data_IF_739165689268
#
_entry.id   IF_739165689268
#
_cell.length_a   1.000
_cell.length_b   1.000
_cell.length_c   1.000
_cell.angle_alpha   90.00
_cell.angle_beta   90.00
_cell.angle_gamma   90.00
#
_symmetry.space_group_name_H-M   'P 1'
#
loop_
_entity.id
_entity.type
_entity.pdbx_description
1 polymer ?
#
# COMPACT_ATOMS: atom_id res chain seq x y z
N UNK A 1 -1.39 15.64 5.55
CA UNK A 1 -2.05 14.77 5.67
C UNK A 1 -3.57 14.67 5.46
N UNK A 2 -4.26 16.15 5.64
CA UNK A 2 -5.43 16.00 5.75
C UNK A 2 -6.10 15.83 3.62
N UNK A 3 -4.93 16.79 2.93
CA UNK A 3 -5.27 16.17 1.75
C UNK A 3 -5.10 15.09 0.73
N UNK A 4 -3.56 14.22 1.85
CA UNK A 4 -3.51 13.13 1.13
C UNK A 4 -4.21 12.21 1.54
N UNK A 5 -5.05 12.46 3.14
CA UNK A 5 -6.18 11.54 3.38
C UNK A 5 -7.42 11.69 2.55
N UNK A 6 -7.76 12.73 2.20
CA UNK A 6 -8.91 13.10 1.03
C UNK A 6 -8.78 12.61 -0.48
N UNK A 7 -7.48 12.60 -0.92
CA UNK A 7 -7.21 12.16 -2.44
C UNK A 7 -7.14 10.53 -2.36
N UNK A 8 -6.45 9.99 -1.56
CA UNK A 8 -6.79 8.89 -1.12
C UNK A 8 -7.75 8.00 -1.26
N UNK A 9 -9.17 8.78 -0.53
CA UNK A 9 -9.90 8.51 -0.50
C UNK A 9 -10.73 8.30 -1.85
N UNK A 10 -10.66 9.48 -2.36
CA UNK A 10 -11.15 9.36 -3.77
C UNK A 10 -10.67 8.83 -4.60
N UNK A 11 -9.36 8.32 -4.24
CA UNK A 11 -8.89 7.94 -5.81
C UNK A 11 -8.19 6.40 -5.46
N UNK A 12 -8.38 5.83 -4.20
CA UNK A 12 -6.93 4.45 -4.20
C UNK A 12 -8.63 3.76 -4.40
N UNK A 13 -8.17 2.76 -4.62
CA UNK A 13 -9.52 1.29 -4.70
C UNK A 13 -8.59 0.23 -3.82
N UNK A 14 -8.05 0.31 -3.37
CA UNK A 14 -7.35 -0.67 -2.31
C UNK A 14 -7.76 -0.03 -1.06
N UNK A 15 -8.75 -1.29 -0.50
CA UNK A 15 -9.18 -1.35 1.17
C UNK A 15 -8.16 -0.83 2.39
N UNK A 16 -7.14 -1.10 2.02
CA UNK A 16 -5.98 -1.14 3.35
C UNK A 16 -5.60 0.32 2.81
N UNK A 17 -5.62 1.11 1.58
CA UNK A 17 -5.05 2.45 2.02
C UNK A 17 -6.26 3.57 2.26
N UNK A 18 -7.37 2.91 2.30
CA UNK A 18 -8.95 3.36 2.23
C UNK A 18 -8.90 3.76 3.62
N UNK A 19 -8.81 2.48 4.27
CA UNK A 19 -9.27 2.25 6.06
C UNK A 19 -7.58 3.53 6.54
N UNK A 20 -6.86 3.51 6.01
CA UNK A 20 -5.58 3.87 6.46
C UNK A 20 -6.10 5.65 6.68
N UNK A 21 -6.78 6.28 5.10
CA UNK A 21 -6.63 7.47 5.05
C UNK A 21 -7.88 8.00 5.84
N UNK A 22 -8.81 6.72 5.94
CA UNK A 22 -10.15 7.77 7.03
C UNK A 22 -9.28 7.29 8.60
N UNK A 23 -8.66 6.83 8.85
CA UNK A 23 -8.15 7.30 10.39
C UNK A 23 -7.15 8.13 10.36
N UNK A 24 -6.36 8.68 9.45
CA UNK A 24 -5.40 10.15 8.85
C UNK A 24 -6.70 11.31 9.29
N UNK A 25 -7.77 10.90 8.51
CA UNK A 25 -8.85 12.09 8.28
C UNK A 25 -9.41 12.09 9.49
N UNK A 26 -9.76 10.66 10.33
CA UNK A 26 -10.24 11.44 11.81
C UNK A 26 -9.30 11.90 12.66
N UNK A 27 -8.52 11.21 12.63
CA UNK A 27 -7.03 11.65 13.70
C UNK A 27 -6.78 13.44 13.42
N UNK A 28 -6.82 13.95 12.39
CA UNK A 28 -6.46 15.57 12.02
C UNK A 28 -7.91 16.25 11.96
N UNK A 29 -8.52 15.28 12.37
CA UNK A 29 -10.12 16.25 12.68
C UNK A 29 -10.26 16.31 14.07
N UNK A 30 -9.56 15.35 14.94
CA UNK A 30 -9.72 16.15 16.41
C UNK A 30 -8.90 17.38 16.69
N UNK A 31 -9.58 18.18 17.62
CA UNK A 31 -8.80 19.02 18.31
C UNK A 31 -7.63 18.70 19.04
N UNK A 32 -6.53 18.02 18.73
CA UNK A 32 -5.80 17.57 19.73
C UNK A 32 -4.45 18.74 19.79
N UNK A 33 -4.37 19.31 20.96
CA UNK A 33 -3.35 19.86 21.60
C UNK A 33 -2.01 19.05 21.24
N UNK A 34 -1.17 19.57 20.86
CA UNK A 34 -0.10 19.11 20.56
C UNK A 34 0.56 19.25 19.25
N UNK A 35 2.25 18.66 18.54
CA UNK A 35 2.79 18.06 17.34
C UNK A 35 2.06 17.37 16.87
N UNK A 36 1.53 17.46 15.71
CA UNK A 36 0.49 15.95 14.99
C UNK A 36 2.21 15.50 13.83
N UNK A 37 2.57 14.40 14.57
CA UNK A 37 3.48 13.10 14.24
C UNK A 37 2.93 11.82 14.42
N UNK A 38 4.22 11.41 13.38
CA UNK A 38 3.56 9.94 13.52
C UNK A 38 3.63 9.32 14.63
N UNK A 39 4.10 9.66 15.72
CA UNK A 39 4.02 8.43 17.05
C UNK A 39 2.56 8.77 17.96
N UNK A 40 2.07 10.11 17.24
CA UNK A 40 0.85 10.92 18.13
C UNK A 40 -0.53 9.75 17.18
N UNK A 41 0.03 9.90 15.82
CA UNK A 41 -1.23 9.23 15.21
C UNK A 41 -0.98 7.75 15.75
N UNK A 42 0.27 6.92 15.46
CA UNK A 42 0.18 5.64 16.23
C UNK A 42 -0.41 4.99 17.27
N UNK A 43 -0.26 6.34 18.75
CA UNK A 43 -0.73 6.14 19.56
C UNK A 43 -2.44 6.15 19.61
N UNK A 44 -2.90 7.27 18.48
CA UNK A 44 -4.50 7.29 18.69
C UNK A 44 -4.87 6.42 17.90
N UNK A 45 -4.16 5.75 16.71
CA UNK A 45 -4.62 3.81 16.14
C UNK A 45 -4.79 3.11 17.18
N UNK A 46 -4.09 2.81 17.78
CA UNK A 46 -3.71 1.77 18.99
C UNK A 46 -5.09 2.03 19.48
N UNK A 47 -5.54 3.07 20.46
CA UNK A 47 -6.82 3.56 21.22
C UNK A 47 -7.66 3.52 20.40
N UNK A 48 -8.01 3.47 19.47
CA UNK A 48 -9.06 3.24 18.58
C UNK A 48 -9.21 2.34 17.63
N UNK A 49 -8.34 1.80 17.03
CA UNK A 49 -8.32 0.41 15.96
C UNK A 49 -9.13 -0.32 16.14
N UNK A 50 -9.43 -0.57 17.54
CA UNK A 50 -10.32 -2.29 17.81
C UNK A 50 -11.64 -2.23 17.06
N UNK A 51 -11.90 -1.82 16.54
CA UNK A 51 -13.27 -1.89 15.60
C UNK A 51 -12.86 -1.71 14.09
N UNK A 52 -11.61 -1.63 13.71
CA UNK A 52 -11.59 -1.74 11.96
C UNK A 52 -10.05 -2.43 11.71
N UNK A 53 -10.10 -3.15 12.16
CA UNK A 53 -8.41 -3.90 11.95
C UNK A 53 -9.14 -5.09 11.17
N UNK A 54 -8.91 -5.14 9.52
CA UNK A 54 -8.95 -6.61 8.73
C UNK A 54 -8.43 -8.04 9.78
N UNK A 55 -8.44 -8.74 9.59
CA UNK A 55 -8.12 -9.90 10.22
C UNK A 55 -6.95 -10.59 9.35
N UNK A 56 -6.86 -10.19 7.98
CA UNK A 56 -5.86 -10.76 6.89
C UNK A 56 -5.14 -9.60 6.68
N UNK A 57 -3.60 -9.96 7.57
CA UNK A 57 -2.58 -8.50 7.12
C UNK A 57 -1.15 -9.34 7.54
N UNK A 58 -0.54 -8.01 7.55
CA UNK A 58 0.93 -8.18 8.32
C UNK A 58 1.57 -7.77 8.99
N UNK A 59 1.94 -8.39 10.16
CA UNK A 59 2.38 -8.47 11.81
C UNK A 59 3.58 -7.19 11.20
N UNK A 60 3.33 -6.22 11.44
CA UNK A 60 4.79 -5.28 11.50
C UNK A 60 5.01 -4.62 12.72
N UNK A 61 5.46 -5.45 13.24
CA UNK A 61 6.60 -5.07 14.57
C UNK A 61 8.14 -4.46 15.40
N UNK A 62 8.52 -3.77 16.18
CA UNK A 62 9.74 -3.83 17.06
C UNK A 62 10.04 -5.10 16.96
N UNK A 63 11.14 -5.70 17.46
CA UNK A 63 12.20 -7.14 18.24
C UNK A 63 11.34 -7.19 19.50
N UNK A 64 11.45 -6.11 20.13
CA UNK A 64 10.72 -6.22 21.25
C UNK A 64 9.29 -6.28 21.59
N UNK A 65 8.43 -5.84 20.64
CA UNK A 65 6.92 -6.08 20.31
C UNK A 65 6.78 -7.74 20.22
N UNK A 66 7.85 -8.15 19.16
CA UNK A 66 7.90 -9.51 18.72
C UNK A 66 8.08 -10.62 19.74
N UNK A 67 7.88 -10.66 20.90
CA UNK A 67 7.91 -11.12 22.21
C UNK A 67 7.58 -11.94 22.63
N UNK A 68 7.18 -13.32 22.81
CA UNK A 68 6.37 -14.53 22.86
C UNK A 68 5.01 -14.50 21.72
N UNK A 69 5.12 -14.28 20.86
CA UNK A 69 4.95 -14.28 19.65
C UNK A 69 5.46 -15.13 18.82
N UNK A 70 5.18 -16.00 17.25
CA UNK A 70 5.89 -16.76 16.67
C UNK A 70 4.96 -17.00 15.25
N UNK A 71 5.14 -16.84 14.07
CA UNK A 71 4.90 -16.71 12.64
C UNK A 71 5.26 -17.83 11.69
N UNK A 72 4.89 -18.19 10.90
CA UNK A 72 5.05 -19.33 10.27
C UNK A 72 6.19 -18.49 9.37
N UNK A 73 6.52 -17.60 8.62
CA UNK A 73 7.25 -16.36 8.07
C UNK A 73 7.62 -15.04 8.47
N UNK A 74 8.69 -14.88 8.92
CA UNK A 74 9.29 -13.29 9.62
C UNK A 74 10.47 -13.14 8.21
N UNK A 75 10.12 -11.77 8.07
CA UNK A 75 11.33 -10.71 7.63
C UNK A 75 11.68 -9.92 8.41
N UNK A 76 13.40 -10.12 8.32
CA UNK A 76 13.38 -9.39 9.53
C UNK A 76 14.46 -8.05 8.22
N UNK A 77 13.59 -6.99 8.77
CA UNK A 77 14.21 -5.83 7.58
C UNK A 77 14.90 -4.85 8.60
N UNK A 78 16.55 -4.65 7.22
CA UNK A 78 16.97 -3.63 7.93
C UNK A 78 18.35 -4.37 9.07
N UNK A 79 18.62 -5.42 8.94
CA UNK A 79 20.04 -6.06 8.91
C UNK A 79 21.37 -5.38 8.82
N UNK A 80 21.04 -3.94 9.09
CA UNK A 80 22.44 -2.98 9.04
C UNK A 80 23.29 -2.53 9.81
N UNK A 81 24.83 -2.48 9.18
CA UNK A 81 25.47 -1.87 10.31
C UNK A 81 24.85 -0.65 10.94
N UNK A 82 25.66 -0.96 12.19
CA UNK A 82 24.41 0.70 12.86
C UNK A 82 23.12 0.52 13.30
N UNK A 83 22.23 -0.45 12.72
CA UNK A 83 20.85 -0.83 13.19
C UNK A 83 20.60 -1.97 14.23
N UNK A 84 21.37 -3.04 13.71
CA UNK A 84 21.64 -4.14 13.76
C UNK A 84 22.85 -4.80 14.32
N UNK A 85 23.30 -4.49 15.10
CA UNK A 85 23.15 -4.04 16.74
C UNK A 85 23.10 -2.60 16.29
N UNK A 86 22.07 -1.78 17.20
CA UNK A 86 22.08 -0.62 17.09
C UNK A 86 23.05 0.11 17.69
N UNK A 87 23.61 1.32 16.91
CA UNK A 87 24.50 2.00 17.40
C UNK A 87 24.86 2.86 18.58
N UNK A 88 23.68 2.93 19.47
CA UNK A 88 24.12 3.25 20.20
C UNK A 88 24.62 2.85 21.66
N UNK A 89 24.17 0.99 21.59
CA UNK A 89 25.04 0.13 22.17
C UNK A 89 26.12 0.26 22.38
N UNK A 90 26.47 0.87 23.35
CA UNK A 90 28.35 1.48 23.60
C UNK A 90 28.77 0.57 24.51
N UNK A 91 28.53 -0.09 25.45
CA UNK A 91 28.89 -1.05 26.21
C UNK A 91 29.04 -2.31 25.98
N UNK A 92 29.75 -3.29 26.56
CA UNK A 92 29.48 -4.97 26.30
C UNK A 92 27.93 -5.37 26.64
N UNK A 93 27.50 -4.69 27.65
CA UNK A 93 26.43 -5.58 27.91
C UNK A 93 24.94 -4.65 27.06
N UNK A 94 25.21 -4.15 26.52
CA UNK A 94 24.19 -3.24 25.88
C UNK A 94 24.39 -4.43 24.54
N UNK A 95 25.29 -4.53 24.07
CA UNK A 95 25.94 -5.23 23.07
C UNK A 95 25.52 -6.54 22.97
N UNK A 96 25.64 -7.15 23.82
CA UNK A 96 24.96 -8.41 24.18
C UNK A 96 23.46 -8.70 24.35
N UNK A 97 22.95 -7.69 24.51
CA UNK A 97 21.35 -7.47 24.64
C UNK A 97 20.87 -6.96 23.02
N UNK A 98 21.52 -6.54 22.30
CA UNK A 98 21.14 -6.59 21.40
C UNK A 98 21.19 -7.47 20.35
N UNK A 99 21.99 -8.26 20.24
CA UNK A 99 22.73 -9.81 19.74
C UNK A 99 21.17 -10.50 20.94
N UNK A 100 20.68 -10.51 21.86
CA UNK A 100 19.65 -10.84 22.79
C UNK A 100 18.53 -10.75 21.46
N UNK A 101 18.56 -9.58 21.61
CA UNK A 101 17.21 -8.92 20.70
C UNK A 101 17.11 -9.42 19.32
N UNK A 102 18.54 -9.41 18.33
CA UNK A 102 18.43 -10.38 16.95
C UNK A 102 18.20 -11.51 17.27
N UNK A 103 18.80 -12.22 18.05
CA UNK A 103 18.12 -13.95 18.39
C UNK A 103 16.70 -13.92 18.18
N UNK A 104 16.22 -13.20 19.29
CA UNK A 104 14.36 -13.29 19.51
C UNK A 104 13.92 -13.01 18.36
N UNK A 105 14.36 -11.98 17.41
CA UNK A 105 13.61 -11.89 16.99
C UNK A 105 13.60 -12.80 15.43
N UNK A 106 15.13 -13.75 15.31
CA UNK A 106 15.31 -14.33 14.28
C UNK A 106 14.28 -15.60 14.32
N UNK A 107 14.28 -16.08 16.14
CA UNK A 107 13.80 -17.12 16.48
C UNK A 107 12.35 -17.12 16.55
N UNK A 108 11.61 -15.94 16.06
CA UNK A 108 10.33 -16.00 15.83
C UNK A 108 9.60 -16.57 14.84
N UNK A 109 10.91 -17.40 13.62
CA UNK A 109 10.16 -17.65 12.43
C UNK A 109 9.91 -18.99 12.90
N UNK A 110 9.03 -19.56 12.49
CA UNK A 110 8.79 -21.36 13.05
C UNK A 110 8.89 -21.86 11.21
N UNK A 111 8.96 -21.13 10.10
CA UNK A 111 9.11 -21.84 8.85
C UNK A 111 9.96 -21.48 8.02
N UNK A 112 9.74 -20.15 8.15
CA UNK A 112 10.89 -19.30 6.89
C UNK A 112 11.24 -18.17 7.34
N UNK A 113 12.73 -17.56 7.77
CA UNK A 113 13.32 -16.36 7.89
C UNK A 113 13.98 -15.82 6.71
N UNK A 114 13.22 -14.81 6.45
CA UNK A 114 14.22 -13.53 5.32
C UNK A 114 14.81 -12.51 5.91
N UNK A 115 15.92 -12.25 5.88
CA UNK A 115 16.99 -11.06 6.13
C UNK A 115 17.01 -10.11 5.26
N UNK A 116 16.72 -8.61 5.32
CA UNK A 116 17.33 -7.87 4.41
C UNK A 116 18.06 -6.81 4.61
N UNK A 117 18.79 -6.37 3.94
CA UNK A 117 19.78 -4.96 4.31
C UNK A 117 20.18 -4.35 3.08
N UNK A 118 20.01 -2.72 3.39
CA UNK A 118 20.30 -2.06 2.31
C UNK A 118 21.85 -1.23 2.05
N UNK A 119 22.56 -1.02 0.92
CA UNK A 119 23.90 -1.22 0.80
C UNK A 119 23.91 -0.08 1.40
N UNK A 120 22.89 1.31 1.02
CA UNK A 120 22.97 2.99 1.71
C UNK A 120 21.73 2.61 1.77
N UNK A 121 21.22 3.81 3.01
CA UNK A 121 20.30 4.03 3.74
C UNK A 121 20.13 5.72 3.86
N UNK A 122 19.28 6.59 3.66
CA UNK A 122 19.70 8.19 3.47
C UNK A 122 20.62 8.55 3.20
N UNK A 123 21.58 8.21 2.03
CA UNK A 123 22.68 8.17 1.26
C UNK A 123 24.37 8.37 2.30
N UNK A 124 23.75 7.49 3.58
CA UNK A 124 24.92 6.89 4.18
C UNK A 124 25.15 5.49 4.09
N UNK A 125 26.19 5.11 4.13
CA UNK A 125 26.69 3.37 3.42
C UNK A 125 25.98 2.87 4.76
N UNK A 126 24.93 1.63 4.74
CA UNK A 126 24.74 1.14 5.75
C UNK A 126 25.51 -0.44 6.09
N UNK A 127 25.28 -0.99 4.68
CA UNK A 127 25.96 -2.27 4.65
C UNK A 127 25.21 -3.84 5.34
N UNK A 128 25.88 -5.05 5.11
CA UNK A 128 25.32 -6.02 5.74
C UNK A 128 25.46 -5.51 7.79
N UNK A 129 24.73 -6.18 8.36
CA UNK A 129 25.07 -6.08 10.05
C UNK A 129 26.24 -7.15 10.15
N UNK A 130 27.30 -7.01 10.93
CA UNK A 130 27.71 -7.85 11.39
C UNK A 130 27.53 -9.33 12.36
N UNK A 131 26.43 -9.25 12.72
CA UNK A 131 25.52 -10.14 13.28
C UNK A 131 25.63 -11.31 12.11
N UNK A 132 25.27 -11.27 10.72
CA UNK A 132 25.10 -12.11 9.99
C UNK A 132 26.96 -12.41 9.34
N UNK A 133 27.63 -12.08 9.93
CA UNK A 133 28.83 -12.67 9.89
C UNK A 133 29.05 -14.08 10.07
N UNK A 134 29.45 -14.92 9.30
CA UNK A 134 29.66 -16.47 9.94
C UNK A 134 28.53 -17.38 10.17
N UNK A 135 27.39 -16.76 9.54
CA UNK A 135 26.30 -17.15 10.12
C UNK A 135 26.01 -18.19 8.35
N UNK A 136 25.47 -19.78 8.69
CA UNK A 136 25.00 -20.02 7.20
C UNK A 136 23.94 -20.23 6.45
N UNK A 137 24.23 -18.66 6.04
CA UNK A 137 22.66 -18.27 5.04
C UNK A 137 22.95 -18.71 3.96
N UNK A 138 21.94 -19.76 3.30
CA UNK A 138 21.92 -19.64 2.02
C UNK A 138 21.40 -18.24 1.25
N UNK A 139 22.18 -17.80 0.66
CA UNK A 139 22.50 -17.21 -0.41
C UNK A 139 21.62 -17.48 -1.48
N UNK A 140 20.11 -17.37 -1.37
CA UNK A 140 19.46 -18.62 -2.47
C UNK A 140 18.97 -17.17 -3.33
N UNK A 141 20.08 -16.96 -4.07
CA UNK A 141 20.23 -16.00 -5.19
C UNK A 141 18.85 -16.37 -6.07
N UNK A 142 18.27 -17.73 -6.21
CA UNK A 142 17.49 -18.33 -6.77
C UNK A 142 16.28 -18.40 -6.27
N UNK A 143 16.12 -18.18 -4.95
CA UNK A 143 14.92 -18.00 -4.22
C UNK A 143 14.37 -16.92 -4.31
N UNK A 144 15.51 -15.69 -4.77
CA UNK A 144 15.27 -14.26 -5.12
C UNK A 144 14.69 -14.00 -6.30
N UNK A 145 14.32 -15.08 -7.24
CA UNK A 145 13.34 -15.13 -8.50
C UNK A 145 12.31 -15.86 -8.44
N UNK A 146 11.68 -16.50 -7.21
CA UNK A 146 10.71 -17.69 -7.36
C UNK A 146 9.75 -16.65 -6.02
N UNK A 147 10.23 -15.88 -4.60
CA UNK A 147 9.53 -14.95 -4.50
C UNK A 147 8.51 -14.27 -5.51
N UNK A 148 7.26 -14.15 -5.58
CA UNK A 148 6.33 -13.69 -6.24
C UNK A 148 6.78 -12.67 -6.46
N UNK A 149 7.51 -11.75 -6.99
CA UNK A 149 7.42 -10.50 -7.31
C UNK A 149 5.85 -9.98 -7.35
N UNK A 150 5.33 -9.25 -6.13
CA UNK A 150 4.54 -9.06 -5.95
C UNK A 150 3.93 -8.12 -7.09
N UNK A 151 3.38 -8.21 -8.19
CA UNK A 151 3.09 -7.90 -9.10
C UNK A 151 3.24 -6.43 -9.23
N UNK A 152 4.64 -6.10 -9.58
CA UNK A 152 4.40 -4.47 -9.48
C UNK A 152 3.59 -3.99 -9.37
N UNK A 153 3.33 -2.76 -8.43
CA UNK A 153 1.93 -2.47 -8.04
C UNK A 153 1.40 -2.08 -9.38
N UNK A 154 0.78 -2.67 -9.50
CA UNK A 154 -0.33 -2.32 -11.36
C UNK A 154 -0.07 -0.86 -11.71
N UNK A 155 0.74 -0.71 -12.89
CA UNK A 155 1.65 0.14 -13.05
C UNK A 155 0.99 1.49 -13.59
N UNK A 156 1.32 2.41 -12.57
CA UNK A 156 0.98 3.96 -13.00
C UNK A 156 0.66 4.67 -14.21
N UNK A 157 0.48 3.78 -15.23
CA UNK A 157 0.69 4.08 -16.59
C UNK A 157 -1.23 4.06 -16.80
N UNK A 158 -1.48 5.25 -17.30
CA UNK A 158 -3.02 5.30 -17.57
C UNK A 158 -3.66 4.67 -17.99
N UNK A 159 -4.30 3.93 -17.33
CA UNK A 159 -5.48 3.12 -18.21
C UNK A 159 -6.60 3.56 -18.59
N UNK A 160 -7.40 3.06 -19.76
CA UNK A 160 -8.85 3.53 -19.87
C UNK A 160 -9.57 3.46 -18.83
N UNK A 161 -9.19 2.14 -18.55
CA UNK A 161 -10.75 1.77 -17.57
C UNK A 161 -10.78 2.40 -16.18
N UNK A 162 -9.37 2.84 -15.99
CA UNK A 162 -9.37 3.52 -14.65
C UNK A 162 -10.08 4.92 -14.67
N UNK A 163 -9.64 5.61 -16.12
CA UNK A 163 -10.42 6.78 -15.97
C UNK A 163 -11.75 6.83 -16.61
N UNK A 164 -12.10 5.93 -17.59
CA UNK A 164 -13.28 5.60 -17.22
C UNK A 164 -14.44 5.01 -16.09
N UNK A 165 -13.59 4.09 -14.92
CA UNK A 165 -14.11 4.21 -13.62
C UNK A 165 -14.61 5.22 -12.83
N UNK A 166 -13.17 6.64 -12.90
CA UNK A 166 -12.76 7.63 -12.07
C UNK A 166 -14.14 8.62 -12.89
N UNK A 167 -14.44 8.54 -14.03
CA UNK A 167 -15.74 8.61 -14.48
C UNK A 167 -17.21 8.72 -14.23
N UNK A 168 -17.44 7.34 -14.11
CA UNK A 168 -18.24 6.61 -13.45
C UNK A 168 -18.54 7.50 -12.00
N UNK A 169 -17.67 7.15 -10.90
CA UNK A 169 -17.66 7.43 -9.89
C UNK A 169 -17.94 9.05 -9.84
N UNK A 170 -17.29 9.66 -10.51
CA UNK A 170 -17.57 11.46 -10.15
C UNK A 170 -19.41 11.52 -10.61
N UNK A 171 -19.66 10.88 -12.04
CA UNK A 171 -20.52 11.47 -12.86
C UNK A 171 -21.88 10.56 -11.22
N UNK A 172 -21.57 9.44 -10.51
CA UNK A 172 -22.75 9.23 -9.62
C UNK A 172 -22.73 10.27 -8.38
N UNK A 173 -21.81 10.71 -7.97
CA UNK A 173 -21.79 11.28 -7.12
C UNK A 173 -22.37 12.75 -7.32
N UNK A 174 -22.21 13.39 -8.51
CA UNK A 174 -23.01 14.74 -8.95
C UNK A 174 -24.46 14.22 -9.32
N UNK A 175 -24.55 13.05 -9.69
CA UNK A 175 -25.96 12.75 -10.04
C UNK A 175 -26.62 12.44 -8.76
N UNK A 176 -26.26 12.05 -7.66
CA UNK A 176 -26.61 11.64 -6.17
C UNK A 176 -26.76 9.85 -6.38
N UNK A 177 -26.13 9.28 -7.44
CA UNK A 177 -26.69 7.95 -8.20
C UNK A 177 -25.42 7.14 -7.57
N UNK A 178 -25.46 5.54 -7.03
CA UNK A 178 -24.31 4.96 -6.62
C UNK A 178 -23.36 4.83 -8.25
N UNK A 179 -22.36 4.32 -8.23
CA UNK A 179 -21.45 4.36 -9.75
C UNK A 179 -21.99 2.83 -10.82
N UNK A 180 -22.34 1.82 -9.94
CA UNK A 180 -23.87 1.02 -11.02
C UNK A 180 -24.69 1.21 -11.31
N UNK A 181 -25.38 2.21 -10.73
CA UNK A 181 -26.76 3.16 -11.45
C UNK A 181 -25.97 4.08 -12.92
N UNK A 182 -24.85 4.36 -12.75
CA UNK A 182 -24.89 5.37 -13.84
C UNK A 182 -24.63 4.36 -15.16
N UNK A 183 -22.91 3.54 -14.65
CA UNK A 183 -23.70 2.07 -15.88
C UNK A 183 -22.41 0.85 -15.01
N UNK A 184 -23.10 -0.42 -15.54
CA UNK A 184 -22.39 -1.69 -14.87
C UNK A 184 -20.97 -1.82 -15.27
N UNK A 185 -20.38 -2.98 -14.42
CA UNK A 185 -18.54 -3.07 -15.27
C UNK A 185 -18.59 -3.58 -16.61
N UNK A 186 -19.78 -4.55 -16.57
CA UNK A 186 -19.92 -5.00 -18.36
C UNK A 186 -19.82 -3.87 -18.92
N UNK A 187 -20.59 -3.04 -18.80
CA UNK A 187 -20.50 -1.61 -19.88
C UNK A 187 -19.25 -0.72 -19.81
N UNK A 188 -18.32 -0.84 -18.82
CA UNK A 188 -16.67 -0.34 -19.10
C UNK A 188 -16.20 -1.17 -19.33
N UNK A 189 -16.18 -2.55 -19.46
CA UNK A 189 -15.20 -3.35 -20.07
C UNK A 189 -15.76 -3.88 -21.71
N UNK A 190 -16.83 -3.39 -22.15
CA UNK A 190 -17.39 -3.12 -23.32
C UNK A 190 -16.84 -1.55 -24.10
N UNK A 191 -16.70 -0.71 -23.07
CA UNK A 191 -16.04 0.88 -23.45
C UNK A 191 -14.70 0.45 -23.99
N UNK A 192 -13.98 0.54 -22.97
CA UNK A 192 -12.59 -0.17 -23.21
C UNK A 192 -12.51 -1.29 -24.43
N UNK A 193 -13.22 -1.96 -24.48
CA UNK A 193 -13.15 -3.43 -25.79
C UNK A 193 -13.39 -2.51 -26.77
N UNK A 194 -14.77 -1.80 -26.82
CA UNK A 194 -15.17 -1.43 -28.35
C UNK A 194 -14.23 0.09 -28.26
N UNK A 195 -13.99 1.22 -28.30
CA UNK A 195 -13.29 2.20 -28.06
C UNK A 195 -13.98 3.03 -29.00
N UNK A 196 -15.55 3.44 -28.86
CA UNK A 196 -16.49 4.54 -29.39
C UNK A 196 -15.93 5.33 -30.17
N UNK A 197 -16.27 5.65 -31.29
CA UNK A 197 -15.71 7.18 -32.14
C UNK A 197 -16.79 8.13 -31.95
N UNK A 198 -17.99 7.53 -32.07
CA UNK A 198 -18.87 8.70 -31.98
C UNK A 198 -20.30 8.47 -30.98
N UNK A 199 -21.65 9.20 -30.94
CA UNK A 199 -22.10 9.53 -30.38
C UNK A 199 -23.34 8.19 -30.74
N UNK A 200 -23.22 7.92 -31.69
CA UNK A 200 -24.23 6.61 -32.35
C UNK A 200 -23.68 5.51 -32.30
N UNK A 201 -22.41 5.15 -31.88
CA UNK A 201 -21.51 4.41 -31.37
C UNK A 201 -21.59 4.16 -29.61
N UNK A 202 -21.75 5.08 -29.33
CA UNK A 202 -22.32 5.22 -27.64
C UNK A 202 -23.50 4.76 -27.09
N UNK A 203 -24.70 4.91 -28.64
CA UNK A 203 -26.26 5.03 -28.45
C UNK A 203 -26.23 3.35 -28.95
N UNK A 204 -25.74 2.16 -29.04
CA UNK A 204 -25.63 1.10 -29.34
C UNK A 204 -25.18 0.32 -27.87
N UNK A 205 -24.33 0.98 -26.68
CA UNK A 205 -23.81 0.71 -25.85
C UNK A 205 -25.54 1.19 -24.58
N UNK A 206 -25.55 2.49 -24.72
CA UNK A 206 -26.16 3.44 -23.67
C UNK A 206 -27.81 3.66 -24.12
N UNK A 207 -28.20 3.19 -25.23
CA UNK A 207 -28.88 3.62 -25.87
C UNK A 207 -29.20 5.81 -26.08
N UNK A 208 -29.91 5.52 -27.01
CA UNK A 208 -29.87 6.80 -27.95
C UNK A 208 -29.62 8.22 -26.90
N UNK A 209 -31.04 8.04 -26.10
CA UNK A 209 -30.80 9.39 -24.72
C UNK A 209 -29.74 9.63 -23.90
N UNK A 210 -29.42 8.27 -23.23
CA UNK A 210 -28.61 8.04 -22.65
C UNK A 210 -26.76 8.78 -23.39
N UNK A 211 -26.78 8.01 -24.59
CA UNK A 211 -25.46 8.32 -25.23
C UNK A 211 -25.21 9.75 -25.59
N UNK A 212 -26.29 10.35 -25.73
CA UNK A 212 -25.94 12.19 -26.03
C UNK A 212 -25.88 12.87 -24.99
N UNK A 213 -26.15 12.41 -23.59
CA UNK A 213 -25.93 12.88 -22.58
C UNK A 213 -24.29 12.71 -22.24
N UNK A 214 -24.22 11.07 -22.05
CA UNK A 214 -22.53 11.17 -21.64
C UNK A 214 -21.41 11.09 -22.86
N UNK A 215 -21.85 11.75 -24.00
CA UNK A 215 -20.40 11.44 -25.13
C UNK A 215 -19.61 12.28 -24.80
N UNK A 216 -20.32 13.86 -24.53
CA UNK A 216 -18.68 14.76 -24.23
C UNK A 216 -17.73 14.23 -23.21
N UNK A 217 -18.53 13.77 -22.20
CA UNK A 217 -16.97 13.21 -21.42
C UNK A 217 -16.26 11.59 -21.42
N UNK A 218 -17.25 10.80 -21.93
CA UNK A 218 -16.66 9.70 -22.59
C UNK A 218 -15.88 9.88 -24.03
N UNK A 219 -16.23 10.16 -24.59
CA UNK A 219 -15.27 10.36 -26.31
C UNK A 219 -14.23 11.31 -26.01
N UNK A 220 -13.95 12.17 -24.78
CA UNK A 220 -13.01 12.75 -24.51
C UNK A 220 -11.69 12.28 -23.87
N UNK A 221 -12.24 10.96 -23.20
CA UNK A 221 -11.32 10.38 -22.33
C UNK A 221 -11.22 9.14 -23.23
N UNK A 222 -11.83 8.77 -24.30
CA UNK A 222 -11.60 7.66 -25.05
C UNK A 222 -10.37 7.80 -26.19
N UNK A 223 -10.90 9.55 -26.64
CA UNK A 223 -9.86 9.77 -27.31
C UNK A 223 -8.11 10.51 -26.89
N UNK A 224 -8.41 11.39 -25.42
CA UNK A 224 -7.21 11.20 -25.03
C UNK A 224 -6.46 9.72 -25.24
N UNK A 225 -6.83 8.75 -24.76
CA UNK A 225 -6.40 7.33 -24.71
C UNK A 225 -6.04 6.68 -26.06
N UNK A 226 -6.55 6.96 -27.27
CA UNK A 226 -5.97 6.73 -28.52
C UNK A 226 -5.13 7.40 -29.13
N UNK A 227 -4.70 8.76 -28.63
CA UNK A 227 -3.80 9.78 -29.37
C UNK A 227 -2.64 9.25 -28.67
N UNK A 228 -2.81 8.64 -27.16
CA UNK A 228 -1.32 8.00 -26.77
C UNK A 228 -0.76 6.89 -27.42
#
# INVERSE_FOLDING_TARGET
LATWAADTLSDSEDEAERVVADMVRQFVHLDQPGIIDGRAFNAWVVANAVHNTPKNGVDLLTFHAAKGREWDCVVVAGAETGLLPHGSASTNDQRKEEIRLAYVAFTRAAQQLFITYADKRNNRNAGKSPLLDGMPLSANTEANQQLPRFAARPSNQPNLLDDLTTWRRHTGRTTNQEPFQVCTDEVLAQLVASQPASVDDLAVIFGPLTAKRVAPALLAIIDKHRAA
#
